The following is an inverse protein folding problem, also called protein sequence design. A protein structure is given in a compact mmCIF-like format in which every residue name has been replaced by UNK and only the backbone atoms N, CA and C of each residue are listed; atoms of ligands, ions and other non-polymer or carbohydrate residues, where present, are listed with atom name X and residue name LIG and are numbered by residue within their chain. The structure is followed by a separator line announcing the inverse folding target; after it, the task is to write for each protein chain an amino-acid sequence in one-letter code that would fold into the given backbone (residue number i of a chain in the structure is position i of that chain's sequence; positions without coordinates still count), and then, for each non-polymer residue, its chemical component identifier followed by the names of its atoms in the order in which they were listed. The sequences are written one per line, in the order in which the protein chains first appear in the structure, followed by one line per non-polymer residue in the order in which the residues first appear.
data_IF_000016534806
#
_entry.id   IF_000016534806
#
_cell.length_a   1.000
_cell.length_b   1.000
_cell.length_c   1.000
_cell.angle_alpha   90.00
_cell.angle_beta   90.00
_cell.angle_gamma   90.00
#
_symmetry.space_group_name_H-M   'P 1'
#
loop_
_entity.id
_entity.type
_entity.pdbx_description
1 polymer ?
#
# COMPACT_ATOMS: atom_id res chain seq x y z
N UNK A 1 -34.07 4.92 -43.78
CA UNK A 1 -34.48 4.47 -42.70
C UNK A 1 -34.60 5.34 -41.53
N UNK A 2 -35.72 6.48 -41.01
CA UNK A 2 -35.73 7.43 -40.21
C UNK A 2 -35.87 7.23 -39.17
N UNK A 3 -35.12 6.61 -38.21
CA UNK A 3 -35.16 7.04 -36.50
C UNK A 3 -35.91 7.88 -36.19
N UNK A 4 -37.14 7.67 -35.59
CA UNK A 4 -37.88 8.42 -34.98
C UNK A 4 -37.60 9.20 -33.91
N UNK A 5 -37.19 10.65 -33.74
CA UNK A 5 -37.00 11.65 -32.58
C UNK A 5 -37.33 10.85 -31.22
N UNK A 6 -38.34 9.98 -31.02
CA UNK A 6 -38.76 9.56 -29.69
C UNK A 6 -37.92 7.93 -29.10
N UNK A 7 -37.33 7.25 -30.41
CA UNK A 7 -36.58 6.36 -30.57
C UNK A 7 -34.96 6.86 -29.86
N UNK A 8 -34.37 7.64 -30.54
CA UNK A 8 -32.96 8.46 -30.04
C UNK A 8 -33.26 8.92 -28.54
N UNK A 9 -34.24 9.48 -28.44
CA UNK A 9 -34.93 9.99 -26.82
C UNK A 9 -34.39 9.05 -25.45
N UNK A 10 -35.25 7.76 -25.89
CA UNK A 10 -35.09 6.71 -25.49
C UNK A 10 -33.80 5.95 -25.49
N UNK A 11 -32.92 6.16 -26.30
CA UNK A 11 -31.81 5.42 -25.99
C UNK A 11 -30.86 6.86 -25.68
N UNK A 12 -30.84 7.84 -25.44
CA UNK A 12 -30.08 8.46 -24.54
C UNK A 12 -30.38 8.48 -23.07
N UNK A 13 -31.67 8.81 -22.83
CA UNK A 13 -32.32 7.73 -21.13
C UNK A 13 -31.52 6.57 -21.02
N UNK A 14 -31.57 5.75 -21.67
CA UNK A 14 -31.28 4.81 -21.70
C UNK A 14 -29.70 4.35 -21.06
N UNK A 15 -29.02 5.33 -21.68
CA UNK A 15 -27.43 5.18 -21.35
C UNK A 15 -26.95 6.30 -20.51
N UNK A 16 -28.16 7.57 -20.32
CA UNK A 16 -27.90 8.55 -19.10
C UNK A 16 -27.92 7.14 -17.80
N UNK A 17 -28.61 6.40 -17.24
CA UNK A 17 -29.20 5.90 -16.15
C UNK A 17 -28.19 4.59 -16.51
N UNK A 18 -27.62 3.84 -17.52
CA UNK A 18 -26.47 2.61 -17.48
C UNK A 18 -25.40 3.56 -17.40
N UNK A 19 -24.92 4.58 -17.41
CA UNK A 19 -23.64 5.49 -17.17
C UNK A 19 -23.49 5.18 -15.60
N UNK A 20 -24.00 5.22 -14.39
CA UNK A 20 -23.90 4.86 -13.14
C UNK A 20 -23.86 3.59 -12.91
N UNK A 21 -22.66 3.22 -13.40
CA UNK A 21 -21.96 1.50 -12.51
C UNK A 21 -22.01 2.09 -10.79
N UNK A 22 -22.67 1.70 -10.26
CA UNK A 22 -22.49 1.66 -8.56
C UNK A 22 -20.60 1.38 -8.78
N UNK A 23 -19.73 2.70 -7.93
CA UNK A 23 -18.50 2.15 -7.43
C UNK A 23 -18.82 0.98 -6.41
N UNK A 24 -17.73 0.37 -6.33
CA UNK A 24 -17.94 -0.69 -5.17
C UNK A 24 -17.29 0.12 -3.93
N UNK A 25 -18.68 0.17 -2.68
CA UNK A 25 -17.80 0.82 -1.93
C UNK A 25 -17.11 0.27 -0.97
N UNK A 26 -16.39 -1.32 -1.15
CA UNK A 26 -15.29 -1.47 -0.36
C UNK A 26 -13.93 -1.00 -1.07
N UNK A 27 -13.61 -0.17 -2.25
CA UNK A 27 -12.81 0.10 -3.04
C UNK A 27 -12.39 1.44 -2.26
N UNK A 28 -11.20 1.70 -1.74
CA UNK A 28 -10.05 2.60 -1.36
C UNK A 28 -9.20 2.25 -0.43
N UNK A 29 -8.58 3.20 0.87
CA UNK A 29 -8.29 3.07 2.07
C UNK A 29 -9.02 3.19 2.83
N UNK A 30 -8.58 2.64 3.77
CA UNK A 30 -9.57 2.42 5.41
C UNK A 30 -8.24 2.00 6.07
N UNK A 31 -8.23 2.73 7.04
CA UNK A 31 -7.53 3.43 8.33
C UNK A 31 -8.82 2.96 9.35
N UNK A 32 -7.59 1.91 10.06
CA UNK A 32 -8.23 1.11 11.35
C UNK A 32 -7.94 2.14 12.49
N UNK A 33 -9.16 2.46 13.56
CA UNK A 33 -9.75 3.03 14.08
C UNK A 33 -9.92 2.85 15.85
N UNK A 34 -10.35 1.48 16.17
CA UNK A 34 -10.48 1.21 17.36
C UNK A 34 -11.25 -0.05 17.38
N UNK A 35 -10.60 -0.74 18.67
CA UNK A 35 -11.27 -2.10 18.71
C UNK A 35 -10.85 -2.03 20.90
N UNK A 36 -12.41 -2.02 21.50
CA UNK A 36 -12.98 -2.25 22.19
C UNK A 36 -14.11 -2.58 22.79
N UNK A 37 -15.02 -3.60 22.46
CA UNK A 37 -16.38 -3.94 22.89
C UNK A 37 -16.27 -4.29 24.15
N UNK A 38 -16.05 -3.20 25.18
CA UNK A 38 -16.38 -3.61 26.43
C UNK A 38 -17.03 -2.72 27.72
N UNK A 39 -17.73 -2.12 27.04
CA UNK A 39 -18.57 -0.60 27.26
C UNK A 39 -19.45 -0.03 26.49
N UNK A 40 -20.57 -0.46 26.73
CA UNK A 40 -21.60 0.23 25.63
C UNK A 40 -21.74 1.77 25.34
N UNK A 41 -21.00 2.64 26.57
CA UNK A 41 -20.81 3.90 26.74
C UNK A 41 -19.29 4.29 25.52
N UNK A 42 -18.68 3.63 25.15
CA UNK A 42 -17.30 3.72 24.81
C UNK A 42 -17.99 3.28 23.00
N UNK A 43 -18.69 2.94 22.76
CA UNK A 43 -19.16 2.49 21.46
C UNK A 43 -19.39 3.93 20.47
N UNK A 44 -19.70 5.43 21.04
CA UNK A 44 -19.95 6.54 20.28
C UNK A 44 -18.78 7.31 20.65
N UNK A 45 -17.36 7.29 21.22
CA UNK A 45 -16.95 8.25 22.16
C UNK A 45 -15.88 7.60 20.08
N UNK A 46 -16.26 9.15 19.40
CA UNK A 46 -14.89 9.41 18.68
C UNK A 46 -13.75 9.57 19.53
N UNK A 47 -12.64 9.00 20.30
CA UNK A 47 -11.73 9.01 20.76
C UNK A 47 -10.89 8.86 19.77
N UNK A 48 -9.75 9.96 19.64
CA UNK A 48 -8.76 10.47 18.85
C UNK A 48 -7.64 9.43 19.11
N UNK A 49 -7.66 8.40 19.32
CA UNK A 49 -6.51 7.32 20.27
C UNK A 49 -5.86 6.94 18.82
N UNK A 50 -5.46 8.02 18.61
CA UNK A 50 -4.24 7.86 17.16
C UNK A 50 -3.18 6.60 17.09
N UNK A 51 -3.15 5.41 17.75
CA UNK A 51 -1.90 4.50 18.55
C UNK A 51 -1.87 3.64 17.65
N UNK A 52 -3.05 3.48 16.48
CA UNK A 52 -3.27 2.03 15.24
C UNK A 52 -2.57 2.94 14.18
N UNK A 53 -1.84 2.82 13.59
CA UNK A 53 -1.28 2.89 12.26
C UNK A 53 -1.49 1.67 11.10
N UNK A 54 -2.42 0.96 11.26
CA UNK A 54 -2.61 0.00 10.40
C UNK A 54 -3.39 0.38 9.24
N UNK A 55 -3.75 -0.28 8.18
CA UNK A 55 -4.35 0.53 6.57
C UNK A 55 -4.93 -0.77 5.71
N UNK A 56 -5.57 -1.07 5.18
CA UNK A 56 -6.05 -1.96 4.14
C UNK A 56 -6.44 -1.01 2.76
N UNK A 57 -6.04 -0.82 2.09
CA UNK A 57 -6.82 -0.63 0.62
C UNK A 57 -6.49 -1.53 -0.12
N UNK A 58 -7.77 -1.24 -0.76
CA UNK A 58 -8.74 -2.56 -1.81
C UNK A 58 -8.57 -1.49 -2.84
N UNK A 59 -7.76 -2.11 -4.02
CA UNK A 59 -7.66 -1.60 -5.67
C UNK A 59 -9.04 -2.42 -6.35
N UNK A 60 -9.74 -1.08 -7.41
CA UNK A 60 -10.20 -1.40 -8.14
C UNK A 60 -10.30 -2.58 -9.10
N UNK A 61 -8.66 -2.74 -9.33
CA UNK A 61 -8.34 -4.01 -10.09
C UNK A 61 -7.98 -5.50 -9.37
N UNK A 62 -9.05 -5.61 -8.25
CA UNK A 62 -8.40 -6.36 -7.50
C UNK A 62 -7.23 -6.53 -6.19
N UNK A 63 -6.59 -5.82 -6.67
CA UNK A 63 -5.38 -5.60 -5.65
C UNK A 63 -5.56 -5.04 -3.96
N UNK A 64 -4.92 -5.17 -2.98
CA UNK A 64 -4.98 -5.05 -1.97
C UNK A 64 -3.50 -4.58 -1.38
N UNK A 65 -3.30 -3.45 -0.37
CA UNK A 65 -2.03 -3.51 0.43
C UNK A 65 -2.41 -3.53 1.98
N UNK A 66 -2.26 -3.87 2.82
CA UNK A 66 -2.02 -4.32 4.23
C UNK A 66 -1.57 -3.83 4.66
N UNK A 67 -1.31 -2.41 5.45
CA UNK A 67 0.06 -2.16 6.37
C UNK A 67 -0.13 -2.91 7.82
N UNK A 68 0.29 -3.34 8.39
CA UNK A 68 0.00 -3.66 10.06
C UNK A 68 0.80 -3.30 10.71
N UNK A 69 0.77 -2.75 11.76
CA UNK A 69 1.73 -2.11 12.53
C UNK A 69 1.75 -2.75 13.83
N UNK A 70 1.50 -3.66 14.11
CA UNK A 70 2.15 -4.38 15.53
C UNK A 70 1.58 -4.93 16.73
N UNK A 71 0.75 -4.01 17.08
CA UNK A 71 -0.37 -3.53 18.70
C UNK A 71 -1.61 -4.41 18.63
N UNK A 72 -2.09 -4.55 17.48
CA UNK A 72 -3.40 -5.46 17.10
C UNK A 72 -3.46 -5.69 16.00
N UNK A 73 -2.68 -6.63 15.46
CA UNK A 73 -2.88 -7.25 13.89
C UNK A 73 -4.36 -7.88 13.67
N UNK A 74 -5.28 -7.64 12.87
CA UNK A 74 -6.18 -8.39 12.18
C UNK A 74 -5.59 -10.12 11.72
N UNK A 75 -4.01 -10.33 11.09
CA UNK A 75 -3.57 -11.16 11.06
C UNK A 75 -2.31 -11.74 11.85
N UNK A 76 -1.55 -10.76 12.64
CA UNK A 76 -0.55 -11.44 13.44
C UNK A 76 -0.81 -11.60 14.88
N UNK A 77 -0.33 -12.66 15.62
CA UNK A 77 -1.00 -12.83 16.89
C UNK A 77 0.34 -12.74 17.74
N UNK A 78 1.28 -12.06 17.08
CA UNK A 78 2.45 -12.10 17.81
C UNK A 78 2.26 -11.00 18.86
N UNK A 79 2.53 -10.86 19.91
CA UNK A 79 2.25 -10.22 21.53
C UNK A 79 3.92 -10.37 21.41
N UNK A 80 4.21 -8.69 20.63
CA UNK A 80 5.30 -8.50 21.58
C UNK A 80 5.47 -7.99 22.71
N UNK A 81 6.63 -8.84 22.85
CA UNK A 81 6.46 -8.37 24.81
C UNK A 81 7.13 -6.75 25.22
N UNK A 82 6.52 -6.20 26.08
CA UNK A 82 6.47 -4.83 26.33
C UNK A 82 7.96 -4.78 27.05
N UNK A 83 8.77 -4.81 26.93
CA UNK A 83 10.04 -5.15 27.60
C UNK A 83 11.15 -5.08 26.52
N UNK A 84 10.37 -5.50 25.37
CA UNK A 84 11.54 -5.41 24.09
C UNK A 84 11.67 -3.91 23.75
N UNK A 85 12.69 -3.31 24.07
CA UNK A 85 13.01 -1.62 24.18
C UNK A 85 14.46 -1.80 22.93
N UNK A 86 14.28 -2.33 22.15
CA UNK A 86 15.28 -2.59 20.83
C UNK A 86 14.13 -1.11 19.88
N UNK A 87 15.00 -0.07 20.16
CA UNK A 87 15.16 1.35 19.56
C UNK A 87 15.49 1.21 17.96
N UNK A 88 14.29 -0.08 17.43
CA UNK A 88 14.47 0.04 15.55
C UNK A 88 13.13 -0.52 15.43
N UNK A 89 12.12 0.37 15.29
CA UNK A 89 10.98 0.67 14.04
C UNK A 89 10.66 -0.44 13.16
N UNK A 90 10.94 -1.78 13.21
CA UNK A 90 10.21 -2.94 12.38
C UNK A 90 8.93 -3.65 12.50
N UNK A 91 8.36 -3.70 13.04
CA UNK A 91 7.19 -3.60 13.65
C UNK A 91 6.11 -3.47 12.39
N UNK A 92 6.45 -2.93 11.29
CA UNK A 92 5.54 -2.87 10.29
C UNK A 92 5.39 -3.98 9.22
N UNK A 93 4.34 -4.48 8.93
CA UNK A 93 4.50 -5.81 8.03
C UNK A 93 3.29 -4.97 7.10
N UNK A 94 4.03 -5.40 5.36
CA UNK A 94 3.50 -4.90 4.46
C UNK A 94 2.48 -6.43 3.65
N UNK A 95 1.60 -6.39 3.92
CA UNK A 95 0.68 -7.61 3.02
C UNK A 95 0.42 -7.01 1.58
N UNK A 96 0.37 -8.13 0.36
CA UNK A 96 0.01 -7.21 -1.20
C UNK A 96 -0.25 -8.89 -1.49
N UNK A 97 -1.17 -8.23 -1.92
CA UNK A 97 -1.95 -9.17 -3.21
C UNK A 97 -3.26 -9.12 -3.73
N UNK A 98 -4.00 -10.33 -3.85
CA UNK A 98 -5.59 -9.82 -4.47
C UNK A 98 -6.47 -10.29 -3.52
N UNK A 99 -7.79 -9.54 -3.80
CA UNK A 99 -9.00 -9.31 -2.85
C UNK A 99 -9.99 -10.13 -3.68
N UNK A 100 -11.06 -10.46 -2.78
CA UNK A 100 -12.09 -11.11 -3.92
C UNK A 100 -13.28 -10.88 -2.89
N UNK A 101 -15.06 -11.12 -3.22
CA UNK A 101 -15.76 -10.84 -1.72
C UNK A 101 -16.78 -12.03 -2.16
N UNK A 102 -17.47 -12.73 -1.31
CA UNK A 102 -18.59 -13.88 -1.75
C UNK A 102 -19.20 -13.88 -0.39
N UNK A 103 -20.05 -13.55 -0.41
CA UNK A 103 -21.63 -14.37 0.85
C UNK A 103 -20.87 -13.29 2.08
N UNK A 104 -20.50 -11.70 2.08
CA UNK A 104 -20.44 -11.18 2.74
C UNK A 104 -19.44 -11.74 3.30
N UNK A 105 -17.91 -12.34 2.82
CA UNK A 105 -16.63 -12.47 3.50
C UNK A 105 -16.03 -12.39 2.13
N UNK A 106 -14.78 -10.93 2.80
CA UNK A 106 -13.51 -10.66 1.99
C UNK A 106 -12.76 -12.08 2.03
N UNK A 107 -12.15 -12.15 0.90
CA UNK A 107 -10.82 -13.24 0.79
C UNK A 107 -9.59 -12.43 0.68
N UNK A 108 -8.65 -12.67 0.80
CA UNK A 108 -7.75 -12.09 0.90
C UNK A 108 -6.30 -13.21 0.02
N UNK A 109 -5.81 -13.35 -0.60
CA UNK A 109 -4.13 -14.04 -1.11
C UNK A 109 -3.43 -13.41 -1.28
N UNK A 110 -2.28 -13.30 -0.42
CA UNK A 110 -1.30 -12.89 0.24
C UNK A 110 -0.01 -13.30 -1.27
N UNK A 111 0.68 -12.12 -1.72
CA UNK A 111 1.81 -12.60 -3.01
C UNK A 111 3.31 -12.31 -2.36
N UNK A 112 3.23 -11.90 -1.38
CA UNK A 112 4.50 -11.69 -0.37
C UNK A 112 5.01 -11.95 0.89
N UNK A 113 4.53 -12.73 1.08
CA UNK A 113 4.22 -13.30 2.83
C UNK A 113 4.07 -14.97 2.14
N UNK A 114 5.21 -15.82 2.62
CA UNK A 114 5.37 -17.54 2.62
C UNK A 114 4.60 -17.92 3.71
N UNK A 115 4.35 -17.45 4.84
CA UNK A 115 3.60 -17.79 6.01
C UNK A 115 2.27 -18.20 5.83
N UNK A 116 1.68 -16.59 5.36
CA UNK A 116 0.28 -16.83 5.42
C UNK A 116 -0.22 -16.20 3.88
N UNK A 117 -0.46 -17.48 2.81
CA UNK A 117 -0.48 -17.21 1.63
C UNK A 117 -2.40 -16.54 1.06
N UNK A 118 -2.90 -16.93 2.49
CA UNK A 118 -4.56 -16.64 2.13
C UNK A 118 -5.22 -16.53 3.87
N UNK A 119 -6.22 -15.56 4.05
CA UNK A 119 -6.95 -15.31 4.79
C UNK A 119 -8.09 -14.66 4.38
N UNK A 120 -9.19 -14.31 5.40
CA UNK A 120 -10.39 -14.14 4.64
C UNK A 120 -11.01 -12.83 6.10
N UNK A 121 -11.95 -12.07 6.08
CA UNK A 121 -12.80 -11.57 7.20
C UNK A 121 -14.30 -11.34 6.73
N UNK A 122 -15.40 -11.57 7.79
CA UNK A 122 -16.95 -11.14 7.54
C UNK A 122 -16.79 -9.51 7.40
N UNK A 123 -18.14 -8.99 6.40
CA UNK A 123 -18.45 -7.54 6.63
C UNK A 123 -19.57 -7.57 7.27
N UNK A 124 -19.27 -7.62 8.88
CA UNK A 124 -20.77 -7.04 9.18
C UNK A 124 -21.42 -5.91 9.53
N UNK A 125 -20.56 -5.11 9.07
CA UNK A 125 -21.59 -3.25 8.59
C UNK A 125 -20.23 -2.81 7.84
N UNK A 126 -20.96 -2.09 6.38
CA UNK A 126 -20.33 -0.92 5.85
C UNK A 126 -21.65 -0.16 5.34
N UNK A 127 -20.94 1.06 5.27
CA UNK A 127 -21.44 2.44 4.67
C UNK A 127 -20.32 2.32 3.92
N UNK A 128 -20.46 4.29 3.22
CA UNK A 128 -19.36 4.81 2.37
C UNK A 128 -17.84 5.67 3.19
N UNK A 129 -18.37 5.34 4.50
CA UNK A 129 -17.40 6.39 5.19
C UNK A 129 -17.13 4.95 6.26
N UNK A 130 -17.70 4.06 6.88
CA UNK A 130 -16.92 3.01 7.75
C UNK A 130 -17.11 1.91 7.12
N UNK A 131 -16.29 0.65 7.39
CA UNK A 131 -16.67 -1.06 7.76
C UNK A 131 -16.11 -1.47 9.11
N UNK A 132 -16.85 -2.49 9.34
CA UNK A 132 -16.65 -3.37 10.31
C UNK A 132 -16.47 -4.83 9.48
N UNK A 133 -15.11 -5.32 10.09
CA UNK A 133 -14.50 -6.55 9.68
C UNK A 133 -14.75 -7.77 11.29
N UNK A 134 -14.94 -9.03 10.88
CA UNK A 134 -14.57 -9.54 11.53
C UNK A 134 -13.95 -10.52 11.32
N UNK A 135 -12.73 -10.75 12.11
CA UNK A 135 -11.71 -12.13 11.33
C UNK A 135 -12.25 -13.04 11.95
N UNK A 136 -11.97 -14.66 11.46
CA UNK A 136 -12.33 -15.64 11.84
C UNK A 136 -11.01 -15.83 13.55
N UNK A 137 -11.68 -16.85 13.78
CA UNK A 137 -10.83 -16.63 15.20
C UNK A 137 -9.42 -17.28 14.75
N UNK A 138 -8.41 -16.91 15.05
CA UNK A 138 -7.02 -16.53 15.31
C UNK A 138 -6.28 -16.84 16.49
N UNK A 139 -6.36 -18.25 17.04
CA UNK A 139 -5.68 -18.87 18.31
C UNK A 139 -6.09 -17.93 19.83
N UNK A 140 -6.18 -17.13 19.99
CA UNK A 140 -6.46 -16.74 21.41
C UNK A 140 -7.38 -15.26 21.81
N UNK A 141 -8.44 -15.25 21.09
CA UNK A 141 -9.39 -13.75 21.26
C UNK A 141 -10.59 -14.29 20.22
N UNK A 142 -11.85 -14.84 20.82
CA UNK A 142 -13.11 -15.44 19.82
C UNK A 142 -13.20 -13.50 19.37
N UNK A 143 -13.75 -13.68 18.17
CA UNK A 143 -14.78 -12.64 17.50
C UNK A 143 -14.27 -11.76 17.63
N UNK A 144 -12.73 -10.93 17.32
CA UNK A 144 -12.62 -9.79 17.45
C UNK A 144 -12.99 -8.60 16.27
N UNK A 145 -13.67 -7.53 16.53
CA UNK A 145 -14.19 -6.98 15.08
C UNK A 145 -13.22 -5.76 15.25
N UNK A 146 -13.46 -5.52 13.97
CA UNK A 146 -11.81 -3.94 13.66
C UNK A 146 -12.68 -3.04 12.88
N UNK A 147 -12.67 -2.06 13.32
CA UNK A 147 -13.92 -0.59 13.27
C UNK A 147 -12.73 -0.09 12.23
N UNK A 148 -12.61 0.33 10.83
CA UNK A 148 -12.41 0.82 9.93
C UNK A 148 -12.75 2.16 9.34
N UNK A 149 -12.21 3.19 9.17
CA UNK A 149 -13.18 4.67 8.54
C UNK A 149 -12.25 4.90 7.30
N UNK A 150 -12.88 4.97 6.08
CA UNK A 150 -12.43 5.22 5.11
C UNK A 150 -11.38 6.45 4.91
N UNK A 151 -10.26 6.07 4.71
CA UNK A 151 -9.24 7.66 4.68
C UNK A 151 -9.19 7.71 3.08
N UNK A 152 -9.21 8.87 2.29
CA UNK A 152 -9.43 9.53 1.35
C UNK A 152 -10.44 9.24 0.54
N UNK A 153 -11.40 10.74 0.71
CA UNK A 153 -12.98 10.35 -0.06
C UNK A 153 -12.40 10.69 -1.61
N UNK A 154 -11.39 10.59 -1.72
CA UNK A 154 -10.66 10.66 -3.61
C UNK A 154 -9.93 9.31 -3.31
N UNK A 155 -10.29 8.71 -4.76
CA UNK A 155 -10.28 7.46 -4.27
C UNK A 155 -8.83 7.00 -5.39
N UNK A 156 -7.76 6.48 -4.83
CA UNK A 156 -6.41 6.84 -4.98
C UNK A 156 -6.65 5.65 -6.76
N UNK A 157 -7.45 5.04 -6.77
CA UNK A 157 -7.23 4.58 -7.75
C UNK A 157 -8.18 5.05 -9.19
N UNK A 158 -8.61 6.34 -8.80
CA UNK A 158 -9.25 7.27 -9.75
C UNK A 158 -7.88 8.94 -9.90
N UNK A 159 -6.80 8.65 -9.47
CA UNK A 159 -5.60 9.46 -9.57
C UNK A 159 -5.08 8.82 -10.94
N UNK A 160 -4.03 9.93 -11.48
CA UNK A 160 -3.21 9.44 -12.00
C UNK A 160 -2.29 8.96 -11.30
N UNK A 161 -1.56 9.67 -10.23
CA UNK A 161 -1.07 9.06 -9.31
C UNK A 161 -0.96 7.38 -9.02
N UNK A 162 -2.34 6.46 -8.68
CA UNK A 162 -2.63 5.29 -8.64
C UNK A 162 -1.43 4.21 -8.27
N UNK A 163 -1.00 4.65 -6.63
CA UNK A 163 0.39 3.42 -6.86
C UNK A 163 -0.74 2.74 -5.62
N UNK A 164 -1.54 2.39 -6.07
CA UNK A 164 -2.20 1.24 -5.19
C UNK A 164 -2.61 0.05 -6.32
N UNK A 165 -2.06 0.53 -7.32
CA UNK A 165 -2.69 -0.64 -8.34
C UNK A 165 -1.73 -1.75 -8.41
N UNK A 166 -1.65 -3.21 -8.94
CA UNK A 166 -1.33 -4.17 -8.92
C UNK A 166 -0.01 -3.86 -9.63
N UNK A 167 -0.07 -3.24 -10.88
CA UNK A 167 1.31 -2.96 -12.07
C UNK A 167 2.33 -2.26 -11.48
N UNK A 168 2.04 -1.40 -10.29
CA UNK A 168 3.18 -0.48 -9.22
C UNK A 168 3.72 -1.26 -8.33
N UNK A 169 2.90 -2.28 -8.00
CA UNK A 169 3.23 -3.15 -6.82
C UNK A 169 3.91 -4.79 -6.85
N UNK A 170 4.21 -4.81 -8.45
CA UNK A 170 5.00 -5.65 -8.63
C UNK A 170 6.03 -5.98 -8.34
N UNK A 171 7.00 -5.39 -7.75
CA UNK A 171 8.39 -4.91 -6.73
C UNK A 171 8.05 -5.83 -5.76
N UNK A 172 7.18 -5.67 -5.21
CA UNK A 172 6.60 -6.49 -3.44
C UNK A 172 6.40 -8.45 -3.88
N UNK A 173 6.16 -8.74 -5.42
CA UNK A 173 5.93 -9.88 -5.10
C UNK A 173 7.36 -10.58 -5.26
N UNK A 174 7.90 -12.08 -3.96
CA UNK A 174 8.96 -12.57 -4.21
C UNK A 174 9.18 -13.51 -5.13
N UNK A 175 10.29 -13.18 -5.73
CA UNK A 175 11.22 -14.12 -6.54
C UNK A 175 10.93 -15.79 -6.38
N UNK A 176 10.43 -16.44 -7.20
CA UNK A 176 10.17 -17.97 -7.40
C UNK A 176 11.89 -18.68 -7.24
N UNK A 177 12.32 -18.46 -8.19
CA UNK A 177 13.83 -18.69 -9.00
C UNK A 177 15.07 -18.06 -9.10
N UNK A 178 15.95 -17.76 -9.33
CA UNK A 178 16.82 -16.94 -9.86
C UNK A 178 16.85 -16.03 -10.92
N UNK A 179 16.86 -14.77 -10.43
CA UNK A 179 16.62 -13.75 -11.42
C UNK A 179 17.91 -13.50 -12.44
N UNK A 180 17.76 -13.15 -13.90
CA UNK A 180 18.54 -12.30 -14.18
C UNK A 180 18.81 -10.94 -14.19
N UNK A 181 19.92 -10.18 -14.75
CA UNK A 181 20.25 -8.62 -14.46
C UNK A 181 19.06 -7.99 -14.67
N UNK A 182 18.38 -8.35 -15.77
CA UNK A 182 17.37 -7.27 -16.17
C UNK A 182 15.98 -7.58 -15.55
N UNK A 183 16.30 -8.79 -15.15
CA UNK A 183 14.39 -9.04 -14.51
C UNK A 183 14.67 -8.44 -12.90
N UNK A 184 16.43 -8.81 -12.42
CA UNK A 184 16.28 -7.32 -11.09
C UNK A 184 16.38 -5.97 -11.50
N UNK A 185 16.99 -5.57 -12.52
CA UNK A 185 16.81 -4.28 -12.80
C UNK A 185 15.24 -3.82 -12.92
N UNK A 186 14.36 -4.40 -13.65
CA UNK A 186 12.91 -3.96 -13.98
C UNK A 186 12.37 -4.16 -12.62
N UNK A 187 12.34 -5.09 -11.56
CA UNK A 187 12.10 -4.89 -10.34
C UNK A 187 12.14 -4.06 -9.29
N UNK A 188 13.90 -3.30 -9.39
CA UNK A 188 13.59 -2.23 -9.22
C UNK A 188 13.32 -0.78 -9.61
N UNK A 189 13.38 -1.07 -11.29
CA UNK A 189 12.67 -0.22 -11.95
C UNK A 189 11.05 0.46 -11.59
N UNK A 190 10.38 -0.96 -11.12
CA UNK A 190 9.36 -1.11 -10.50
C UNK A 190 8.90 -0.72 -9.24
N UNK A 191 9.92 -0.23 -8.31
CA UNK A 191 9.87 -0.33 -6.66
C UNK A 191 10.30 1.83 -6.93
N UNK A 192 10.88 1.73 -7.83
CA UNK A 192 11.27 3.37 -7.79
C UNK A 192 10.12 4.26 -8.73
N UNK A 193 9.41 3.41 -9.23
CA UNK A 193 8.15 3.98 -10.07
C UNK A 193 6.99 4.29 -9.06
N UNK A 194 6.60 2.86 -8.41
CA UNK A 194 5.82 2.96 -7.28
C UNK A 194 6.45 3.99 -6.32
N UNK A 195 7.53 4.61 -6.11
CA UNK A 195 7.91 5.64 -4.73
C UNK A 195 7.59 6.36 -5.07
N UNK A 196 8.07 6.98 -6.70
CA UNK A 196 7.88 8.43 -7.54
C UNK A 196 6.39 8.33 -7.35
N UNK A 197 5.27 7.83 -7.88
CA UNK A 197 3.65 8.01 -7.64
C UNK A 197 3.19 8.06 -6.29
N UNK A 198 3.55 7.37 -5.36
CA UNK A 198 3.67 7.27 -3.71
C UNK A 198 3.68 9.00 -3.52
N UNK A 199 4.73 9.25 -4.12
CA UNK A 199 5.05 10.55 -3.43
C UNK A 199 4.41 11.69 -4.52
N UNK A 200 4.19 11.94 -5.79
CA UNK A 200 3.31 12.60 -6.41
C UNK A 200 1.92 12.70 -6.23
N UNK A 201 1.43 11.71 -5.88
CA UNK A 201 -0.16 11.72 -5.11
C UNK A 201 -0.19 12.18 -3.78
N UNK A 202 0.78 12.74 -3.16
CA UNK A 202 0.85 13.05 -1.72
C UNK A 202 1.04 14.35 -1.68
N UNK A 203 2.16 14.88 -2.79
CA UNK A 203 2.14 16.03 -3.10
C UNK A 203 0.98 17.04 -4.04
N UNK A 204 0.54 16.17 -5.37
CA UNK A 204 -0.62 16.39 -5.14
C UNK A 204 -1.93 16.94 -4.91
N UNK A 205 -2.11 16.11 -4.13
CA UNK A 205 -3.82 16.08 -3.01
C UNK A 205 -3.27 16.90 -1.67
N UNK A 206 -1.92 17.56 -1.72
CA UNK A 206 -1.42 18.13 -0.81
C UNK A 206 -1.89 17.59 0.62
N UNK A 207 -1.37 15.96 0.53
CA UNK A 207 -1.40 14.94 2.10
C UNK A 207 -0.02 14.77 2.66
N UNK A 208 -0.30 14.52 3.54
CA UNK A 208 1.11 13.80 4.88
C UNK A 208 1.08 12.77 3.52
N UNK A 209 2.29 12.41 3.44
CA UNK A 209 2.52 10.73 2.57
C UNK A 209 3.27 10.05 3.78
N UNK A 210 2.11 8.73 4.12
CA UNK A 210 2.39 7.95 5.19
C UNK A 210 3.63 6.75 4.77
N UNK A 211 4.45 6.97 4.95
CA UNK A 211 6.08 5.98 4.36
C UNK A 211 6.12 4.70 5.13
N UNK A 212 5.06 4.38 5.48
CA UNK A 212 4.60 2.63 5.94
C UNK A 212 4.31 2.13 4.90
N UNK A 213 3.36 2.93 3.86
CA UNK A 213 3.23 2.61 2.74
C UNK A 213 4.27 1.60 1.85
N UNK A 214 5.48 2.66 2.04
CA UNK A 214 7.26 2.52 0.77
C UNK A 214 7.89 1.00 2.07
N UNK A 215 7.47 0.45 2.80
CA UNK A 215 8.15 -0.71 2.99
C UNK A 215 7.87 -2.02 2.23
N UNK A 216 9.16 -2.76 2.20
CA UNK A 216 10.20 -2.92 2.80
C UNK A 216 10.88 -2.06 1.97
N UNK A 217 10.59 -1.23 1.46
CA UNK A 217 11.83 -0.28 0.44
C UNK A 217 13.31 -0.16 1.16
N UNK A 218 14.35 -0.39 0.63
CA UNK A 218 15.66 -0.08 0.87
C UNK A 218 15.78 1.83 1.14
N UNK A 219 14.81 2.53 1.72
CA UNK A 219 14.87 4.03 1.91
C UNK A 219 14.28 4.69 2.78
N UNK A 220 15.15 5.67 3.25
CA UNK A 220 14.73 6.33 4.85
C UNK A 220 14.36 7.54 3.78
N UNK A 221 12.91 7.99 4.34
CA UNK A 221 12.65 9.39 3.84
C UNK A 221 12.68 9.94 4.60
N UNK A 222 13.22 11.81 4.82
CA UNK A 222 13.20 12.72 5.74
C UNK A 222 12.98 13.95 4.84
N UNK A 223 13.06 14.85 5.77
CA UNK A 223 12.50 16.11 5.41
C UNK A 223 13.23 17.37 4.66
N UNK A 224 14.99 16.10 4.45
CA UNK A 224 15.79 16.81 3.46
C UNK A 224 16.41 16.22 2.54
N UNK A 225 15.88 15.11 2.00
CA UNK A 225 16.12 14.33 1.44
C UNK A 225 15.94 12.36 1.34
N UNK A 226 15.91 12.02 0.78
CA UNK A 226 16.25 9.97 1.25
C UNK A 226 17.73 9.68 1.10
N UNK A 227 17.53 8.66 1.82
CA UNK A 227 19.11 7.64 2.06
C UNK A 227 18.95 6.70 1.75
N UNK A 228 19.86 5.98 0.95
CA UNK A 228 19.04 3.96 1.29
C UNK A 228 20.08 3.10 2.59
N UNK A 229 19.43 3.00 2.47
CA UNK A 229 19.09 1.73 4.10
C UNK A 229 20.94 0.90 3.88
N UNK A 230 21.62 0.69 4.68
CA UNK A 230 22.50 -0.39 4.39
C UNK A 230 21.89 -2.00 3.93
N UNK A 231 22.42 -2.61 3.05
CA UNK A 231 22.19 -3.77 2.45
C UNK A 231 21.35 -4.56 3.75
N UNK A 232 22.53 -4.92 4.58
CA UNK A 232 22.73 -6.21 5.65
C UNK A 232 21.52 -5.60 6.63
N UNK A 233 20.78 -3.99 6.50
CA UNK A 233 19.86 -3.78 7.53
C UNK A 233 18.37 -3.81 6.82
N UNK A 234 18.41 -4.59 5.63
CA UNK A 234 17.30 -4.40 4.86
C UNK A 234 16.58 -5.89 4.51
N UNK A 235 16.48 -6.78 5.85
CA UNK A 235 16.14 -8.33 5.98
C UNK A 235 14.82 -8.34 4.89
N UNK A 236 13.84 -7.58 4.91
CA UNK A 236 12.46 -7.39 4.51
C UNK A 236 12.87 -7.07 2.86
N UNK A 237 13.95 -6.24 2.17
CA UNK A 237 13.89 -6.04 0.96
C UNK A 237 14.74 -7.28 0.71
N UNK A 238 15.60 -7.52 1.26
CA UNK A 238 16.26 -9.00 0.57
C UNK A 238 15.71 -9.91 0.53
N UNK A 239 14.62 -9.97 1.22
CA UNK A 239 13.47 -11.39 1.27
C UNK A 239 12.71 -11.38 -0.02
N UNK A 240 12.08 -10.67 -0.48
CA UNK A 240 11.80 -10.07 -1.94
C UNK A 240 12.24 -10.90 -3.03
N UNK A 241 14.34 -11.03 -2.99
CA UNK A 241 14.32 -11.57 -4.10
C UNK A 241 14.86 -13.44 -3.66
N UNK A 242 15.29 -13.98 -5.07
CA UNK A 242 15.34 -15.18 -4.83
C UNK A 242 16.17 -15.70 -3.83
N UNK A 243 17.66 -15.13 -3.51
CA UNK A 243 18.33 -15.47 -2.70
C UNK A 243 19.48 -14.50 -2.40
N UNK A 244 20.32 -14.05 -1.53
CA UNK A 244 21.13 -13.37 -0.82
C UNK A 244 21.73 -12.43 -2.14
N UNK A 245 22.17 -13.30 -3.35
CA UNK A 245 22.98 -12.85 -4.33
C UNK A 245 22.28 -11.93 -5.02
N UNK A 246 21.23 -12.48 -5.16
CA UNK A 246 20.15 -11.58 -6.37
C UNK A 246 19.32 -10.36 -5.73
N UNK A 247 19.51 -10.58 -4.23
CA UNK A 247 19.31 -9.15 -3.58
C UNK A 247 20.55 -8.42 -3.39
N UNK A 248 21.72 -8.78 -3.08
CA UNK A 248 22.86 -8.15 -3.25
C UNK A 248 23.19 -7.60 -4.83
N UNK A 249 23.27 -8.06 -5.53
CA UNK A 249 22.78 -7.38 -6.90
C UNK A 249 22.13 -6.40 -7.20
N UNK A 250 20.79 -6.18 -6.58
CA UNK A 250 19.77 -5.39 -6.90
C UNK A 250 20.40 -3.84 -5.91
N UNK A 251 20.50 -4.33 -4.74
CA UNK A 251 21.14 -3.65 -4.16
C UNK A 251 22.45 -2.50 -4.72
N UNK A 252 23.55 -2.89 -5.62
CA UNK A 252 24.45 -2.64 -5.86
C UNK A 252 24.14 -1.80 -6.87
N UNK A 253 23.29 -2.36 -7.88
CA UNK A 253 22.35 -1.77 -9.21
C UNK A 253 22.06 -0.68 -8.28
N UNK A 254 20.88 -0.48 -7.83
CA UNK A 254 20.20 0.68 -7.05
C UNK A 254 21.43 1.75 -6.47
N UNK A 255 22.18 1.33 -5.18
CA UNK A 255 23.33 2.05 -4.68
C UNK A 255 23.94 2.66 -5.89
N UNK A 256 24.68 2.03 -6.78
CA UNK A 256 25.66 2.81 -8.09
C UNK A 256 24.27 3.96 -8.48
N UNK A 257 23.58 3.81 -8.86
CA UNK A 257 22.56 4.83 -9.53
C UNK A 257 21.82 5.83 -8.53
N UNK A 258 22.03 5.51 -7.36
CA UNK A 258 21.69 6.39 -6.29
C UNK A 258 22.53 7.14 -6.06
N UNK A 259 24.17 6.91 -6.05
CA UNK A 259 24.92 7.97 -5.87
C UNK A 259 25.35 8.77 -7.47
N UNK A 260 24.92 8.17 -8.53
CA UNK A 260 24.89 9.17 -9.36
C UNK A 260 23.79 10.30 -9.87
N UNK A 261 23.13 10.78 -8.82
CA UNK A 261 21.97 11.48 -8.44
C UNK A 261 23.09 13.04 -8.93
N UNK A 262 21.92 13.38 -10.03
CA UNK A 262 22.48 15.07 -10.02
C UNK A 262 22.42 16.07 -8.66
N UNK A 263 23.47 17.03 -8.60
CA UNK A 263 22.72 18.06 -7.73
C UNK A 263 20.78 18.88 -7.58
N UNK A 264 20.32 18.83 -6.58
CA UNK A 264 19.23 19.24 -6.34
C UNK A 264 19.06 20.97 -6.89
N UNK A 265 18.22 21.03 -7.90
CA UNK A 265 18.03 22.06 -8.43
C UNK A 265 17.38 23.35 -7.02
N UNK A 266 18.21 24.61 -6.99
CA UNK A 266 17.47 25.64 -6.06
C UNK A 266 16.12 25.66 -5.52
N UNK A 267 15.32 25.41 -7.26
CA UNK A 267 13.75 25.58 -7.04
C UNK A 267 12.87 25.32 -6.18
N UNK A 268 13.70 23.62 -6.11
CA UNK A 268 13.12 22.21 -5.22
C UNK A 268 13.64 22.01 -3.41
N UNK A 269 14.80 22.70 -3.73
CA UNK A 269 15.81 22.64 -2.14
C UNK A 269 14.61 23.18 -0.95
N UNK A 270 14.16 23.65 -0.63
CA UNK A 270 12.80 23.58 0.58
C UNK A 270 12.11 23.07 0.29
N UNK A 271 11.71 21.86 -0.29
CA UNK A 271 10.44 21.58 -0.09
C UNK A 271 10.40 19.89 -0.19
N UNK A 272 10.64 19.28 0.71
CA UNK A 272 10.84 17.84 1.01
C UNK A 272 10.72 16.95 0.46
N UNK A 273 9.05 17.19 -0.27
CA UNK A 273 8.63 16.02 -1.23
C UNK A 273 9.37 16.32 -2.47
N UNK A 274 9.39 17.36 -3.01
CA UNK A 274 9.69 17.65 -4.09
C UNK A 274 11.24 16.74 -4.39
N UNK A 275 12.04 17.10 -3.49
CA UNK A 275 13.26 16.80 -3.21
C UNK A 275 13.38 15.06 -3.50
N UNK A 276 12.66 14.55 -2.63
CA UNK A 276 12.68 13.29 -2.75
C UNK A 276 12.26 12.57 -3.96
N UNK A 277 11.10 13.20 -4.65
CA UNK A 277 11.04 13.02 -5.94
C UNK A 277 11.90 13.10 -6.96
N UNK A 278 12.53 14.22 -7.51
CA UNK A 278 13.55 14.46 -8.31
C UNK A 278 14.74 13.26 -7.71
N UNK A 279 14.91 13.10 -6.61
CA UNK A 279 16.20 11.98 -6.03
C UNK A 279 16.16 10.79 -7.08
N UNK A 280 14.59 10.20 -6.49
CA UNK A 280 13.87 8.58 -6.93
C UNK A 280 13.64 9.31 -8.40
N UNK A 281 13.82 9.89 -9.03
CA UNK A 281 13.67 10.15 -11.25
C UNK A 281 15.12 10.08 -11.70
N UNK A 282 16.10 10.84 -10.89
CA UNK A 282 17.18 10.67 -11.20
C UNK A 282 18.01 9.26 -11.32
N UNK A 283 17.12 8.42 -10.25
CA UNK A 283 17.69 7.31 -9.86
C UNK A 283 17.19 6.56 -10.65
N UNK A 284 16.12 6.69 -11.29
CA UNK A 284 15.41 5.85 -12.12
C UNK A 284 15.72 6.18 -13.32
N UNK A 285 16.24 7.40 -13.80
CA UNK A 285 16.52 7.42 -15.05
C UNK A 285 18.35 7.13 -15.11
N UNK A 286 19.19 7.25 -14.25
CA UNK A 286 20.19 6.52 -14.44
C UNK A 286 20.48 5.18 -14.92
N UNK A 287 19.56 3.94 -13.69
CA UNK A 287 19.48 3.12 -13.72
C UNK A 287 18.98 2.33 -14.89
N UNK A 288 18.07 3.56 -15.60
CA UNK A 288 17.53 2.81 -17.18
C UNK A 288 18.81 3.47 -18.08
N UNK A 289 19.65 3.92 -17.87
CA UNK A 289 20.73 4.64 -19.02
C UNK A 289 22.15 3.64 -18.90
N UNK A 290 22.07 2.74 -18.09
CA UNK A 290 23.43 2.21 -17.88
C UNK A 290 23.47 1.02 -18.58
N UNK A 291 22.79 0.75 -19.66
CA UNK A 291 22.69 -0.26 -20.98
C UNK A 291 21.72 0.14 -22.10
#
# INVERSE_FOLDING_TARGET
MKISKKILMYLCIIILFYSCTKKNPLIGTWKFTYIQVNNEADKYKEDDYSSYKSYITLSGDNSFLLVDHGQSSPITTSSIPKDSLSENDNNTEVYFGTWSVKDSIIYFETQNHKTRPEFSSKIISMNSRNMKLSFPEQMQTKGVEFKYKKEDYNDVSSSKYNFTNNELNKWRIKSKSKQTKEKIRSKIENALEFSIAFLEYHEFEDKVAMTLYSEPLPFKFYGNGIALKKHYKNEKWNDLFYDEEDASIAYDMLKKSFNNVASIPEEISKNPIKINIFILKETLKDLKSTH
#
